data_IF_950991229070
#
_entry.id   IF_950991229070
#
_cell.length_a   1.000
_cell.length_b   1.000
_cell.length_c   1.000
_cell.angle_alpha   90.00
_cell.angle_beta   90.00
_cell.angle_gamma   90.00
#
_symmetry.space_group_name_H-M   'P 1'
#
loop_
_entity.id
_entity.type
_entity.pdbx_description
1 polymer ?
#
# COMPACT_ATOMS: atom_id res chain seq x y z
N UNK A 1 -14.80 9.33 -2.28
CA UNK A 1 -16.04 8.51 -2.49
C UNK A 1 -15.72 7.19 -3.59
N UNK A 2 -15.30 6.05 -2.81
CA UNK A 2 -15.77 4.81 -4.44
C UNK A 2 -16.53 4.00 -3.85
N UNK A 3 -18.02 3.44 -4.04
CA UNK A 3 -18.82 3.17 -3.38
C UNK A 3 -19.47 1.74 -4.44
N UNK A 4 -18.69 0.67 -4.91
CA UNK A 4 -18.48 0.10 -5.96
C UNK A 4 -18.22 -1.59 -5.49
N UNK A 5 -17.60 -1.83 -3.87
CA UNK A 5 -16.91 -2.97 -3.51
C UNK A 5 -17.70 -4.54 -3.76
N UNK A 6 -19.04 -4.27 -3.95
CA UNK A 6 -19.93 -5.29 -3.61
C UNK A 6 -20.84 -5.49 -5.40
N UNK A 7 -20.66 -5.10 -6.46
CA UNK A 7 -21.24 -5.23 -7.94
C UNK A 7 -20.30 -6.20 -8.28
N UNK A 8 -21.11 -7.30 -8.53
CA UNK A 8 -20.17 -8.61 -8.72
C UNK A 8 -18.79 -8.51 -10.10
N UNK A 9 -19.43 -7.67 -10.95
CA UNK A 9 -18.77 -7.71 -11.89
C UNK A 9 -17.36 -6.42 -11.59
N UNK A 10 -17.70 -5.76 -10.98
CA UNK A 10 -16.51 -4.72 -10.56
C UNK A 10 -15.44 -5.89 -9.33
N UNK A 11 -15.87 -6.80 -8.90
CA UNK A 11 -15.05 -7.30 -7.92
C UNK A 11 -14.44 -8.38 -8.48
N UNK A 12 -15.06 -9.37 -9.87
CA UNK A 12 -14.19 -10.24 -10.80
C UNK A 12 -13.45 -9.13 -11.76
N UNK A 13 -13.52 -7.80 -12.43
CA UNK A 13 -12.36 -7.46 -13.17
C UNK A 13 -11.40 -6.68 -11.91
N UNK A 14 -11.68 -6.50 -10.32
CA UNK A 14 -10.89 -6.35 -9.76
C UNK A 14 -9.91 -7.31 -9.55
N UNK A 15 -10.17 -8.45 -9.10
CA UNK A 15 -9.89 -9.86 -8.88
C UNK A 15 -8.84 -9.96 -10.46
N UNK A 16 -9.33 -10.01 -11.55
CA UNK A 16 -8.28 -10.45 -12.76
C UNK A 16 -6.96 -10.05 -12.89
N UNK A 17 -7.30 -8.17 -12.50
CA UNK A 17 -6.50 -6.91 -12.49
C UNK A 17 -5.22 -7.57 -11.06
N UNK A 18 -5.59 -7.79 -9.99
CA UNK A 18 -4.87 -8.27 -9.08
C UNK A 18 -4.26 -9.54 -9.08
N UNK A 19 -5.01 -10.50 -9.82
CA UNK A 19 -4.10 -11.94 -10.39
C UNK A 19 -3.12 -11.60 -11.42
N UNK A 20 -3.11 -10.94 -12.15
CA UNK A 20 -2.10 -10.41 -13.04
C UNK A 20 -1.01 -9.50 -12.60
N UNK A 21 -1.36 -8.78 -11.91
CA UNK A 21 -0.56 -7.85 -10.94
C UNK A 21 0.12 -8.62 -10.18
N UNK A 22 -0.10 -9.60 -9.38
CA UNK A 22 0.53 -10.73 -8.53
C UNK A 22 1.87 -11.54 -9.23
N UNK A 23 1.93 -12.15 -10.39
CA UNK A 23 2.13 -12.86 -11.67
C UNK A 23 3.03 -12.11 -12.14
N UNK A 24 2.43 -10.82 -13.03
CA UNK A 24 3.49 -10.22 -14.04
C UNK A 24 4.35 -9.08 -13.36
N UNK A 25 5.67 -9.75 -12.83
CA UNK A 25 6.94 -8.60 -12.35
C UNK A 25 7.03 -7.55 -13.57
N UNK A 26 6.89 -7.59 -14.34
CA UNK A 26 6.75 -6.41 -15.53
C UNK A 26 5.99 -5.58 -15.31
N UNK A 27 5.46 -5.86 -15.13
CA UNK A 27 3.70 -4.81 -14.43
C UNK A 27 4.21 -3.94 -13.31
N UNK A 28 4.56 -4.83 -12.30
CA UNK A 28 4.66 -4.12 -11.77
C UNK A 28 5.83 -2.88 -11.03
N UNK A 29 6.88 -3.13 -12.00
CA UNK A 29 8.06 -2.32 -11.84
C UNK A 29 7.82 -1.20 -13.01
N UNK A 30 6.67 -0.70 -13.52
CA UNK A 30 6.39 0.07 -14.75
C UNK A 30 5.62 1.10 -14.08
N UNK A 31 5.36 0.32 -13.13
CA UNK A 31 4.16 1.61 -12.26
C UNK A 31 4.79 2.63 -11.28
N UNK A 32 4.83 3.50 -11.69
CA UNK A 32 5.37 5.45 -11.23
C UNK A 32 4.67 4.92 -9.57
N UNK A 33 5.24 6.14 -8.44
CA UNK A 33 4.99 6.25 -7.47
C UNK A 33 3.40 6.70 -7.03
N UNK A 34 2.94 7.53 -8.45
CA UNK A 34 1.54 7.77 -7.82
C UNK A 34 0.49 6.46 -8.22
N UNK A 35 0.87 5.76 -8.99
CA UNK A 35 0.11 4.68 -9.37
C UNK A 35 0.36 3.44 -9.09
N UNK A 36 1.47 3.26 -8.13
CA UNK A 36 1.50 2.47 -6.56
C UNK A 36 0.80 2.76 -5.93
N UNK A 37 0.49 3.84 -5.80
CA UNK A 37 0.19 3.86 -4.30
C UNK A 37 -1.58 4.04 -4.56
N UNK A 38 -2.05 4.17 -6.04
CA UNK A 38 -3.29 4.28 -6.07
C UNK A 38 -3.59 2.82 -6.06
N UNK A 39 -3.18 1.74 -6.90
CA UNK A 39 -3.27 0.37 -6.87
C UNK A 39 -2.88 -0.07 -5.72
N UNK A 40 -2.52 0.24 -4.60
CA UNK A 40 -2.48 -0.63 -3.43
C UNK A 40 -3.48 0.11 -2.86
N UNK A 41 -4.13 0.78 -2.93
CA UNK A 41 -5.53 1.87 -2.41
C UNK A 41 -6.44 1.41 -3.11
N UNK A 42 -6.19 0.95 -3.77
CA UNK A 42 -7.52 0.00 -4.79
C UNK A 42 -8.03 -1.35 -4.32
N UNK A 43 -6.63 -2.13 -4.11
CA UNK A 43 -6.58 -3.52 -3.61
C UNK A 43 -7.22 -3.50 -2.04
N UNK A 44 -6.61 -2.44 -1.23
CA UNK A 44 -7.25 -2.73 -0.37
C UNK A 44 -8.90 -2.43 0.08
N UNK A 45 -9.27 -2.22 -0.96
CA UNK A 45 -11.03 -2.20 -0.88
C UNK A 45 -11.74 -3.63 -1.19
N UNK A 46 -10.22 -4.95 -1.75
CA UNK A 46 -10.86 -6.16 -1.16
C UNK A 46 -10.01 -6.93 -0.65
N UNK A 47 -9.83 -6.54 0.66
CA UNK A 47 -8.26 -7.38 1.40
C UNK A 47 -8.96 -8.96 1.76
N UNK A 48 -9.96 -9.30 1.73
CA UNK A 48 -10.33 -10.59 1.90
C UNK A 48 -10.30 -11.17 0.58
N UNK A 49 -9.99 -10.55 -0.22
CA UNK A 49 -9.69 -11.30 -1.74
C UNK A 49 -8.31 -11.60 -1.85
N UNK A 50 -7.88 -13.46 -2.22
CA UNK A 50 -6.36 -13.73 -2.01
C UNK A 50 -5.61 -13.41 -2.96
N UNK A 51 -6.26 -12.89 -4.69
CA UNK A 51 -5.51 -12.47 -5.49
C UNK A 51 -5.08 -10.59 -5.22
N UNK A 52 -5.87 -10.05 -4.61
CA UNK A 52 -5.64 -8.81 -4.11
C UNK A 52 -4.81 -8.70 -2.59
N UNK A 53 -4.56 -9.68 -1.49
CA UNK A 53 -3.81 -9.88 -0.93
C UNK A 53 -2.40 -10.66 -1.55
N UNK A 54 -2.47 -10.85 -2.34
CA UNK A 54 -1.13 -11.48 -3.66
C UNK A 54 -0.40 -10.46 -4.44
N UNK A 55 -1.67 -9.69 -4.44
CA UNK A 55 -0.87 -8.66 -5.41
C UNK A 55 -0.85 -7.21 -4.64
N UNK A 56 -1.15 -7.54 -3.40
CA UNK A 56 -0.23 -6.23 -2.19
C UNK A 56 0.90 -7.09 -1.74
N UNK A 57 1.36 -8.09 -1.14
CA UNK A 57 2.18 -8.68 -0.86
C UNK A 57 3.40 -8.16 -2.20
N UNK A 58 3.02 -8.80 -3.36
CA UNK A 58 4.00 -8.99 -3.96
C UNK A 58 4.26 -7.23 -4.62
N UNK A 59 3.78 -5.93 -4.73
CA UNK A 59 3.82 -5.05 -4.27
C UNK A 59 4.51 -4.45 -3.05
N UNK A 60 4.09 -4.91 -1.93
CA UNK A 60 5.63 -4.51 -0.54
C UNK A 60 6.74 -4.78 -1.07
N UNK A 61 7.30 -5.99 -0.86
CA UNK A 61 8.17 -6.74 -2.03
C UNK A 61 8.57 -5.80 -2.60
N UNK A 62 8.42 -5.42 -3.50
CA UNK A 62 9.10 -3.96 -4.74
C UNK A 62 9.14 -3.06 -3.27
N UNK A 63 8.04 -2.32 -3.06
CA UNK A 63 8.45 -1.59 -2.34
C UNK A 63 9.98 -1.73 -1.07
N UNK A 64 10.33 -2.69 -0.65
CA UNK A 64 11.05 -3.34 0.46
C UNK A 64 12.26 -2.77 -0.54
N UNK A 65 12.29 -3.93 -1.60
CA UNK A 65 13.34 -3.80 -2.29
C UNK A 65 13.98 -2.45 -3.05
N UNK A 66 12.91 -1.04 -3.04
CA UNK A 66 12.98 -0.50 -4.42
C UNK A 66 13.47 1.27 -3.24
N UNK A 67 14.25 1.26 -2.94
CA UNK A 67 14.66 2.58 -1.93
C UNK A 67 14.20 3.81 -2.98
N UNK A 68 14.73 3.68 -4.44
CA UNK A 68 13.88 4.89 -5.24
C UNK A 68 12.62 5.02 -5.08
N UNK A 69 11.58 4.16 -5.60
CA UNK A 69 10.42 4.24 -5.31
C UNK A 69 9.85 4.38 -4.01
N UNK A 70 10.57 3.76 -3.15
CA UNK A 70 10.12 4.47 -1.55
C UNK A 70 10.08 5.80 -1.54
N UNK A 71 11.48 6.06 -1.71
CA UNK A 71 11.73 7.71 -1.56
C UNK A 71 11.63 8.74 -2.63
N UNK A 72 10.50 8.09 -3.62
CA UNK A 72 9.71 9.20 -4.97
C UNK A 72 8.42 9.18 -4.29
N UNK A 73 7.73 8.29 -3.30
CA UNK A 73 6.36 8.30 -3.03
C UNK A 73 6.20 10.04 -2.13
N UNK A 74 5.59 10.64 -2.91
CA UNK A 74 4.80 11.57 -1.94
C UNK A 74 4.23 11.67 -0.81
N UNK A 75 4.16 12.90 0.11
CA UNK A 75 2.91 12.78 1.31
C UNK A 75 2.25 12.05 1.34
N UNK A 76 1.11 12.50 0.51
CA UNK A 76 -0.13 11.87 0.37
C UNK A 76 0.00 10.02 -0.41
N UNK A 77 0.95 9.69 -1.22
CA UNK A 77 1.38 8.54 -1.35
C UNK A 77 1.85 7.70 -0.22
N UNK A 78 2.81 8.11 0.84
CA UNK A 78 3.07 7.58 2.07
C UNK A 78 1.81 7.11 2.86
N UNK A 79 0.85 8.32 3.23
CA UNK A 79 0.21 8.33 3.80
C UNK A 79 -1.02 6.77 3.24
N UNK A 80 -1.70 6.83 1.75
CA UNK A 80 -2.38 6.27 1.09
C UNK A 80 -1.44 4.08 1.17
N UNK A 81 -0.08 4.21 0.83
CA UNK A 81 0.19 3.00 1.04
C UNK A 81 -0.07 2.48 2.08
N UNK A 82 0.67 3.25 3.25
CA UNK A 82 0.32 2.92 4.76
C UNK A 82 -0.98 2.15 5.07
N UNK A 83 -2.05 3.42 5.08
CA UNK A 83 -3.15 2.86 4.99
C UNK A 83 -3.61 1.68 4.31
N UNK A 84 -3.37 1.68 2.61
CA UNK A 84 -3.29 0.00 2.26
C UNK A 84 -3.01 -1.08 2.76
N UNK A 85 -1.66 -1.05 3.21
CA UNK A 85 -0.62 -2.16 3.46
C UNK A 85 -1.46 -2.50 5.24
N UNK A 86 -1.47 -1.70 5.98
CA UNK A 86 -2.36 -1.76 7.02
C UNK A 86 -3.82 -2.91 7.24
N UNK A 87 -4.18 -3.15 5.58
CA UNK A 87 -5.30 -3.77 5.59
C UNK A 87 -4.74 -5.62 5.62
N UNK A 88 -3.59 -5.88 5.52
CA UNK A 88 -3.14 -7.00 5.97
C UNK A 88 -1.97 -7.52 6.57
N UNK A 89 -2.49 -7.46 8.45
CA UNK A 89 -1.52 -7.08 9.46
C UNK A 89 -0.46 -8.68 9.41
N UNK A 90 -1.31 -9.51 8.92
CA UNK A 90 -0.26 -10.97 9.70
C UNK A 90 0.50 -10.93 8.09
N UNK A 91 0.79 -9.93 7.01
CA UNK A 91 1.50 -10.32 6.15
C UNK A 91 2.69 -9.80 6.11
N UNK A 92 4.19 -10.63 6.46
CA UNK A 92 4.94 -9.98 6.68
C UNK A 92 5.71 -9.14 5.56
N UNK A 93 5.61 -9.31 4.31
CA UNK A 93 6.19 -8.12 3.54
C UNK A 93 5.48 -6.59 3.65
N UNK A 94 4.24 -6.68 3.99
CA UNK A 94 3.22 -5.89 3.87
C UNK A 94 3.74 -4.81 5.44
N UNK A 95 3.95 -5.63 6.85
CA UNK A 95 4.81 -5.14 7.67
C UNK A 95 6.17 -4.35 7.77
N UNK A 96 6.70 -5.14 6.74
CA UNK A 96 8.47 -4.80 6.87
C UNK A 96 8.06 -3.60 5.54
N UNK A 97 7.34 -3.04 4.50
CA UNK A 97 6.62 -2.12 3.73
C UNK A 97 6.58 -1.21 4.65
N UNK A 98 5.59 -1.48 5.70
CA UNK A 98 5.13 -0.27 6.65
C UNK A 98 5.98 0.15 7.54
N UNK A 99 6.67 -0.77 8.21
CA UNK A 99 8.37 0.07 8.76
C UNK A 99 9.50 0.61 8.11
N UNK A 100 9.39 0.26 6.73
CA UNK A 100 10.50 0.78 6.20
C UNK A 100 9.84 2.40 5.81
N UNK A 101 8.72 2.83 5.33
CA UNK A 101 7.95 4.06 5.39
C UNK A 101 7.51 4.44 6.98
N UNK A 102 7.76 4.34 7.97
CA UNK A 102 7.67 4.75 9.23
C UNK A 102 8.85 5.28 9.88
N UNK A 103 9.89 4.08 9.33
CA UNK A 103 11.58 4.58 9.21
C UNK A 103 11.70 6.12 8.41
N UNK A 104 11.33 6.34 7.25
CA UNK A 104 11.54 7.20 6.40
C UNK A 104 10.78 8.82 7.04
N UNK A 105 9.71 7.92 7.77
CA UNK A 105 8.93 9.20 8.48
C UNK A 105 9.82 9.94 9.22
N UNK A 106 10.38 9.25 10.14
CA UNK A 106 11.17 9.78 10.92
C UNK A 106 12.22 10.13 10.78
N UNK A 107 13.19 9.93 9.56
CA UNK A 107 13.92 10.37 8.99
C UNK A 107 14.07 11.90 8.48
N UNK A 108 13.01 11.90 7.59
CA UNK A 108 12.43 12.68 6.85
C UNK A 108 11.36 13.61 7.30
N UNK A 109 12.13 14.99 7.88
CA UNK A 109 11.16 15.96 8.83
C UNK A 109 10.48 16.76 7.63
N UNK A 110 10.80 16.97 6.46
CA UNK A 110 9.63 17.74 5.90
C UNK A 110 9.06 17.12 5.15
N UNK A 111 9.48 15.51 4.59
CA UNK A 111 7.70 14.96 4.33
C UNK A 111 6.70 14.62 5.46
N UNK A 112 6.97 14.43 7.10
CA UNK A 112 6.51 14.44 7.53
C UNK A 112 5.39 15.45 8.05
N UNK A 113 5.96 16.57 7.92
CA UNK A 113 5.83 18.25 7.94
C UNK A 113 4.56 18.26 6.99
N UNK A 114 4.94 17.83 5.81
CA UNK A 114 4.04 18.07 4.59
C UNK A 114 2.63 16.64 4.27
N UNK A 115 2.16 16.23 4.99
CA UNK A 115 0.95 15.43 5.86
C UNK A 115 0.67 16.61 6.46
N UNK A 116 -1.06 16.59 5.22
CA UNK A 116 -2.16 17.30 5.95
C UNK A 116 -2.56 16.36 6.80
N UNK A 117 -4.20 16.76 7.58
CA UNK A 117 -4.22 16.33 8.86
C UNK A 117 -4.91 14.79 8.34
N UNK A 118 -5.14 14.62 7.26
CA UNK A 118 -6.46 13.24 6.71
C UNK A 118 -4.74 12.30 6.56
N UNK A 119 -3.79 12.42 6.00
CA UNK A 119 -2.62 12.10 5.78
C UNK A 119 -1.69 11.67 7.25
N UNK A 120 -1.99 12.52 8.35
CA UNK A 120 -1.73 12.03 9.74
C UNK A 120 -2.53 11.57 10.00
N UNK A 121 -3.86 11.14 10.39
CA UNK A 121 -4.89 10.71 10.65
C UNK A 121 -4.55 8.98 9.80
N UNK A 122 -4.61 8.68 8.68
CA UNK A 122 -4.14 7.47 7.97
C UNK A 122 -2.94 7.03 8.46
N UNK A 123 -1.79 7.70 8.81
CA UNK A 123 -0.76 6.94 9.07
C UNK A 123 -0.57 6.54 10.38
N UNK A 124 -1.22 7.62 11.29
CA UNK A 124 -1.15 7.02 13.10
C UNK A 124 -2.30 5.56 13.06
N UNK A 125 -3.40 5.65 11.78
CA UNK A 125 -4.80 4.56 12.56
C UNK A 125 -3.44 3.39 11.53
N UNK A 126 -3.13 3.71 10.55
CA UNK A 126 -2.35 2.83 9.96
C UNK A 126 -1.44 1.58 10.73
N UNK A 127 -0.55 2.85 11.18
CA UNK A 127 0.54 2.06 12.29
C UNK A 127 0.00 1.52 13.90
N UNK A 128 -1.46 1.78 14.32
CA UNK A 128 -2.00 1.07 15.05
C UNK A 128 -2.00 -0.34 14.78
N UNK A 129 -2.47 -0.74 13.58
CA UNK A 129 -2.26 -1.87 13.41
C UNK A 129 -1.74 -3.52 13.31
N UNK A 130 -0.06 -2.90 13.20
CA UNK A 130 0.89 -3.81 13.38
C UNK A 130 0.56 -4.18 14.56
N UNK A 131 0.68 -5.63 14.74
CA UNK A 131 0.62 -5.93 16.19
C UNK A 131 1.71 -5.78 17.01
N UNK A 132 2.24 -5.22 17.96
CA UNK A 132 2.97 -4.60 18.67
C UNK A 132 4.44 -5.36 18.41
N UNK A 133 5.81 -5.10 17.76
CA UNK A 133 6.76 -6.10 17.44
C UNK A 133 6.96 -5.74 19.23
N UNK A 134 7.79 -6.87 19.39
CA UNK A 134 8.13 -7.24 20.92
C UNK A 134 9.51 -6.25 21.38
#
# INVERSE_FOLDING_TARGET
MSKWPDIPHCADAANALALRLANDRNLRYVLKPQEFGNTLNALSKWPDTPDCADAANALASRLIDNRDLRNALNPQGVANVLNALSKWPGTPDCADAANALASRLIDNRDLRNALNPQGVANVLNALSKWPGTP
#
